data_IF_721105807517
#
_entry.id   IF_721105807517
#
_cell.length_a   1.000
_cell.length_b   1.000
_cell.length_c   1.000
_cell.angle_alpha   90.00
_cell.angle_beta   90.00
_cell.angle_gamma   90.00
#
_symmetry.space_group_name_H-M   'P 1'
#
loop_
_entity.id
_entity.type
_entity.pdbx_description
1 polymer ?
#
# COMPACT_ATOMS: atom_id res chain seq x y z
N UNK A 1 2.62 -47.57 25.23
CA UNK A 1 3.22 -46.00 25.79
C UNK A 1 2.62 -45.14 25.00
N UNK A 2 1.97 -43.74 25.45
CA UNK A 2 1.59 -42.71 24.90
C UNK A 2 2.25 -42.46 24.12
N UNK A 3 1.98 -41.52 22.26
CA UNK A 3 2.47 -40.58 22.08
C UNK A 3 2.51 -38.79 22.28
N UNK A 4 3.70 -38.59 22.92
CA UNK A 4 3.71 -37.23 23.38
C UNK A 4 3.81 -36.37 22.12
N UNK A 5 4.07 -36.77 20.66
CA UNK A 5 3.72 -36.08 19.21
C UNK A 5 2.62 -35.12 19.47
N UNK A 6 1.49 -35.41 19.91
CA UNK A 6 0.42 -34.53 19.69
C UNK A 6 -0.35 -34.06 20.83
N UNK A 7 -0.14 -33.09 21.49
CA UNK A 7 -1.00 -32.46 22.40
C UNK A 7 -1.23 -31.11 21.89
N UNK A 8 -2.62 -31.57 22.00
CA UNK A 8 -3.67 -30.03 21.57
C UNK A 8 -3.88 -28.96 21.94
N UNK A 9 -2.70 -28.40 22.78
CA UNK A 9 -2.24 -27.63 23.22
C UNK A 9 -1.95 -26.86 21.72
N UNK A 10 -0.54 -27.38 21.34
CA UNK A 10 0.40 -27.07 20.31
C UNK A 10 -0.72 -27.07 18.76
N UNK A 11 -1.43 -27.90 18.69
CA UNK A 11 -2.78 -27.47 17.36
C UNK A 11 -3.05 -26.55 17.26
N UNK A 12 -3.90 -26.17 18.89
CA UNK A 12 -4.50 -24.62 18.96
C UNK A 12 -3.62 -23.20 19.10
N UNK A 13 -2.34 -23.51 19.30
CA UNK A 13 -1.19 -22.34 18.86
C UNK A 13 -0.93 -22.18 17.61
N UNK A 14 -1.23 -23.51 16.71
CA UNK A 14 -0.62 -23.51 14.83
C UNK A 14 -1.70 -22.85 14.32
N UNK A 15 -2.62 -23.30 14.62
CA UNK A 15 -3.77 -22.57 13.86
C UNK A 15 -4.49 -20.80 14.58
N UNK A 16 -3.99 -20.64 15.81
CA UNK A 16 -3.74 -19.36 15.99
C UNK A 16 -2.70 -18.34 15.17
N UNK A 17 -1.74 -18.91 14.91
CA UNK A 17 -0.64 -18.32 14.25
C UNK A 17 -0.93 -18.47 12.60
N UNK A 18 -1.45 -19.36 12.18
CA UNK A 18 -2.03 -19.29 10.70
C UNK A 18 -3.20 -18.35 10.92
N UNK A 19 -4.01 -18.00 11.74
CA UNK A 19 -5.50 -16.88 11.74
C UNK A 19 -4.62 -15.84 11.86
N UNK A 20 -3.53 -15.65 12.37
CA UNK A 20 -2.90 -14.13 12.57
C UNK A 20 -2.00 -13.93 11.30
N UNK A 21 -1.27 -14.61 10.93
CA UNK A 21 -0.65 -14.21 9.42
C UNK A 21 -1.96 -14.03 8.22
N UNK A 22 -2.64 -14.75 8.01
CA UNK A 22 -4.16 -14.59 6.90
C UNK A 22 -4.42 -12.88 7.48
N UNK A 23 -4.56 -12.79 8.38
CA UNK A 23 -5.26 -11.38 9.15
C UNK A 23 -4.35 -10.25 8.57
N UNK A 24 -3.15 -10.30 8.75
CA UNK A 24 -1.83 -9.52 8.41
C UNK A 24 -1.89 -9.76 6.78
N UNK A 25 -1.70 -10.27 6.17
CA UNK A 25 -2.19 -10.29 4.51
C UNK A 25 -3.00 -9.70 4.29
N UNK A 26 -4.30 -9.78 4.75
CA UNK A 26 -5.74 -9.19 4.43
C UNK A 26 -5.47 -7.46 4.83
N UNK A 27 -4.68 -7.19 5.85
CA UNK A 27 -4.10 -5.62 6.07
C UNK A 27 -3.89 -5.34 5.29
N UNK A 28 -2.64 -5.82 4.76
CA UNK A 28 -1.47 -5.81 3.93
C UNK A 28 -2.07 -5.29 2.38
N UNK A 29 -3.44 -6.41 1.71
CA UNK A 29 -3.59 -6.19 0.79
C UNK A 29 -4.57 -4.91 0.86
N UNK A 30 -5.57 -4.35 2.10
CA UNK A 30 -5.99 -3.76 1.82
C UNK A 30 -5.46 -2.58 2.01
N UNK A 31 -4.63 -2.06 2.53
CA UNK A 31 -3.49 -1.00 2.64
C UNK A 31 -2.54 -0.67 1.00
N UNK A 32 -2.48 -1.84 0.46
CA UNK A 32 -1.94 -1.81 -0.84
C UNK A 32 -3.15 -1.11 -1.71
N UNK A 33 -4.09 -1.74 -1.60
CA UNK A 33 -5.52 -1.36 -2.55
C UNK A 33 -5.83 0.16 -2.27
N UNK A 34 -5.76 0.81 -0.86
CA UNK A 34 -6.26 1.90 -0.02
C UNK A 34 -4.50 3.06 -0.32
N UNK A 35 -4.19 2.57 -1.16
CA UNK A 35 -2.90 3.56 -0.97
C UNK A 35 -2.86 4.86 -1.25
N UNK A 36 -4.16 5.24 -2.64
CA UNK A 36 -3.83 6.59 -2.79
C UNK A 36 -5.13 7.62 -1.71
N UNK A 37 -5.78 6.60 -0.82
CA UNK A 37 -6.60 7.50 0.15
C UNK A 37 -5.23 7.65 1.15
N UNK A 38 -4.14 7.38 1.25
CA UNK A 38 -2.88 7.87 1.97
C UNK A 38 -1.56 8.30 1.64
N UNK A 39 -1.77 8.85 0.03
CA UNK A 39 -0.66 9.61 -0.70
C UNK A 39 -1.24 11.03 0.01
N UNK A 40 -0.37 11.74 0.33
CA UNK A 40 0.63 12.90 0.48
C UNK A 40 1.11 13.29 -0.04
N UNK A 41 0.99 13.94 -1.12
CA UNK A 41 2.20 14.67 -2.07
C UNK A 41 2.88 15.28 -1.52
N UNK A 42 4.30 15.82 -1.34
CA UNK A 42 4.95 17.32 -1.31
C UNK A 42 5.08 18.03 -2.41
N UNK A 43 5.29 19.32 -1.76
CA UNK A 43 4.72 20.71 -2.70
C UNK A 43 4.74 20.74 -3.64
N UNK A 44 5.89 20.11 -4.35
CA UNK A 44 6.11 20.25 -6.10
C UNK A 44 5.13 19.28 -6.75
N UNK A 45 4.93 18.28 -6.32
CA UNK A 45 3.68 17.03 -6.63
C UNK A 45 2.95 17.60 -6.54
N UNK A 46 2.11 18.26 -5.41
CA UNK A 46 0.80 18.69 -4.87
C UNK A 46 0.92 20.32 -6.34
N UNK A 47 1.60 21.03 -6.35
CA UNK A 47 1.40 21.72 -7.28
C UNK A 47 1.64 21.44 -9.12
N UNK A 48 2.32 20.09 -8.94
CA UNK A 48 2.15 19.37 -10.45
C UNK A 48 0.90 18.96 -10.71
N UNK A 49 0.01 18.21 -9.59
CA UNK A 49 -1.64 17.85 -9.58
C UNK A 49 -1.99 18.67 -10.22
N UNK A 50 -2.39 19.72 -9.10
CA UNK A 50 -2.99 20.99 -9.46
C UNK A 50 -2.84 21.62 -10.63
N UNK A 51 -1.77 21.48 -11.39
CA UNK A 51 -1.69 22.03 -12.78
C UNK A 51 -2.57 21.47 -13.89
N UNK A 52 -2.67 20.48 -13.46
CA UNK A 52 -3.48 19.16 -14.02
C UNK A 52 -5.02 20.08 -14.43
N UNK A 53 -5.20 20.73 -13.96
CA UNK A 53 -6.79 21.29 -13.90
C UNK A 53 -6.36 22.39 -15.04
N UNK A 54 -5.38 22.72 -15.65
CA UNK A 54 -5.38 23.94 -16.53
C UNK A 54 -4.03 23.74 -17.45
N UNK A 55 -3.31 22.87 -17.88
CA UNK A 55 -2.43 22.64 -18.67
C UNK A 55 -2.77 20.88 -19.04
N UNK A 56 -2.88 20.75 -20.14
CA UNK A 56 -2.83 19.14 -21.05
C UNK A 56 -1.23 18.54 -20.54
N UNK A 57 -0.40 18.77 -20.69
CA UNK A 57 1.02 18.60 -21.09
C UNK A 57 1.90 19.24 -19.89
N UNK A 58 2.61 18.21 -19.10
CA UNK A 58 3.23 18.95 -17.39
C UNK A 58 4.50 18.26 -17.07
N UNK A 59 5.26 18.53 -16.97
CA UNK A 59 6.59 17.56 -15.86
C UNK A 59 6.67 18.15 -14.78
N UNK A 60 7.05 17.32 -13.82
CA UNK A 60 7.62 16.95 -12.27
C UNK A 60 8.47 17.08 -12.70
N UNK A 61 9.53 18.35 -12.59
CA UNK A 61 10.68 18.15 -12.73
C UNK A 61 11.42 18.17 -10.98
N UNK A 62 11.81 17.02 -10.42
CA UNK A 62 12.33 16.28 -9.30
C UNK A 62 13.66 15.57 -9.09
N UNK A 63 14.33 15.58 -8.11
CA UNK A 63 15.32 15.12 -8.05
C UNK A 63 15.46 13.60 -7.65
N UNK A 64 16.89 12.74 -7.42
CA UNK A 64 16.51 11.37 -7.53
C UNK A 64 15.86 11.27 -6.03
N UNK A 65 14.95 9.86 -6.36
CA UNK A 65 14.57 9.94 -4.84
C UNK A 65 13.25 10.28 -4.13
N UNK A 66 13.02 11.38 -4.72
CA UNK A 66 12.02 12.16 -4.60
C UNK A 66 10.33 11.70 -5.08
N UNK A 67 9.99 10.25 -5.40
CA UNK A 67 8.90 9.52 -5.46
C UNK A 67 7.95 10.22 -6.96
N UNK A 68 9.41 10.65 -7.83
CA UNK A 68 8.29 10.17 -9.63
C UNK A 68 7.62 9.46 -9.71
N UNK A 69 8.23 7.58 -9.77
CA UNK A 69 6.98 7.01 -9.79
C UNK A 69 5.69 7.04 -9.14
N UNK A 70 5.62 7.35 -7.78
CA UNK A 70 4.33 7.24 -6.97
C UNK A 70 3.57 8.52 -7.33
N UNK A 71 3.95 9.78 -7.44
CA UNK A 71 3.30 11.07 -8.30
C UNK A 71 3.22 10.78 -9.53
N UNK A 72 3.55 9.87 -10.77
CA UNK A 72 2.84 9.95 -11.90
C UNK A 72 1.69 8.41 -11.80
N UNK A 73 1.93 7.58 -10.92
CA UNK A 73 0.88 6.49 -10.55
C UNK A 73 -0.50 7.07 -9.92
N UNK A 74 0.02 8.37 -9.53
CA UNK A 74 -1.30 8.95 -8.09
C UNK A 74 -2.29 10.25 -9.29
N UNK A 75 -1.16 10.56 -10.31
CA UNK A 75 -1.87 11.58 -11.27
C UNK A 75 -2.76 10.52 -11.91
N UNK A 76 -2.12 9.16 -12.40
CA UNK A 76 -3.35 8.56 -13.45
C UNK A 76 -4.51 8.29 -12.56
N UNK A 77 -4.16 7.90 -11.50
CA UNK A 77 -4.94 7.00 -10.50
C UNK A 77 -6.22 8.69 -10.43
N UNK A 78 -5.78 10.01 -9.89
CA UNK A 78 -6.70 10.99 -10.22
C UNK A 78 -7.70 10.93 -11.57
N UNK A 79 -6.66 10.73 -12.67
CA UNK A 79 -7.62 10.67 -14.09
C UNK A 79 -8.67 9.53 -14.33
N UNK A 80 -8.62 8.52 -13.04
CA UNK A 80 -9.77 7.48 -13.59
C UNK A 80 -11.06 8.12 -12.56
N UNK A 81 -11.06 8.56 -11.38
CA UNK A 81 -11.89 8.88 -10.81
C UNK A 81 -13.57 10.07 -11.25
#
# INVERSE_FOLDING_TARGET
MPNLGNTPLASSRRSALAALAATLEEIERRRARRRLMRYEPYPAQAGFHAAGAGFLERLLRAGNQLGKTVAGGAEAAFHLT
#
